data_IF_801065978015
#
_entry.id   IF_801065978015
#
_cell.length_a   1.000
_cell.length_b   1.000
_cell.length_c   1.000
_cell.angle_alpha   90.00
_cell.angle_beta   90.00
_cell.angle_gamma   90.00
#
_symmetry.space_group_name_H-M   'P 1'
#
loop_
_entity.id
_entity.type
_entity.pdbx_description
1 polymer ?
#
# COMPACT_ATOMS: atom_id res chain seq x y z
N UNK A 1 -9.54 -22.40 -4.57
CA UNK A 1 -8.48 -23.34 -5.23
C UNK A 1 -8.92 -25.10 -4.76
N UNK A 2 -9.85 -25.12 -3.90
CA UNK A 2 -10.14 -26.50 -3.63
C UNK A 2 -11.51 -26.60 -3.44
N UNK A 3 -12.07 -26.28 -4.83
CA UNK A 3 -13.46 -26.46 -4.91
C UNK A 3 -13.66 -28.41 -5.34
N UNK A 4 -14.75 -28.69 -4.84
CA UNK A 4 -15.14 -29.81 -5.16
C UNK A 4 -15.61 -30.35 -6.43
N UNK A 5 -15.71 -28.87 -7.70
CA UNK A 5 -15.87 -29.49 -8.86
C UNK A 5 -15.04 -29.21 -9.61
N UNK A 6 -14.33 -29.44 -10.26
CA UNK A 6 -13.29 -29.08 -10.93
C UNK A 6 -13.01 -27.87 -11.61
N UNK A 7 -14.23 -27.81 -12.80
CA UNK A 7 -14.92 -26.44 -13.55
C UNK A 7 -14.32 -25.22 -12.84
N UNK A 8 -14.93 -24.93 -11.47
CA UNK A 8 -15.09 -23.88 -10.62
C UNK A 8 -13.74 -23.55 -9.98
N UNK A 9 -12.54 -24.31 -10.40
CA UNK A 9 -10.94 -23.88 -9.63
C UNK A 9 -10.98 -22.50 -10.51
N UNK A 10 -10.39 -21.68 -9.66
CA UNK A 10 -9.44 -20.53 -10.68
C UNK A 10 -8.54 -21.18 -11.22
N UNK A 11 -8.40 -20.96 -12.10
CA UNK A 11 -7.31 -21.04 -13.39
C UNK A 11 -5.49 -20.25 -12.83
N UNK A 12 -4.76 -20.91 -12.72
CA UNK A 12 -3.32 -20.35 -12.53
C UNK A 12 -3.37 -18.46 -12.69
N UNK A 13 -3.55 -18.19 -13.87
CA UNK A 13 -3.31 -16.94 -14.19
C UNK A 13 -4.21 -16.16 -13.40
N UNK A 14 -5.90 -16.53 -12.97
CA UNK A 14 -6.78 -16.04 -12.14
C UNK A 14 -6.11 -16.56 -10.31
N UNK A 15 -5.53 -17.13 -9.96
CA UNK A 15 -5.15 -17.41 -8.62
C UNK A 15 -3.93 -16.40 -8.40
N UNK A 16 -2.85 -16.15 -9.60
CA UNK A 16 -1.93 -14.82 -9.79
C UNK A 16 -2.13 -13.60 -9.17
N UNK A 17 -3.08 -13.27 -10.14
CA UNK A 17 -4.19 -11.76 -9.87
C UNK A 17 -4.75 -12.28 -8.46
N UNK A 18 -4.65 -12.94 -7.43
CA UNK A 18 -5.37 -12.76 -6.25
C UNK A 18 -4.79 -11.79 -5.28
N UNK A 19 -5.62 -10.95 -4.58
CA UNK A 19 -4.82 -10.10 -3.51
C UNK A 19 -3.53 -10.75 -2.26
N UNK A 20 -3.84 -12.00 -2.35
CA UNK A 20 -2.81 -12.86 -1.61
C UNK A 20 -1.35 -12.60 -2.44
N UNK A 21 -1.21 -12.21 -3.58
CA UNK A 21 0.09 -12.00 -4.20
C UNK A 21 0.63 -11.07 -4.52
N UNK A 22 -0.12 -9.78 -3.81
CA UNK A 22 0.14 -8.28 -4.20
C UNK A 22 1.29 -8.02 -3.56
N UNK A 23 1.99 -7.23 -3.42
CA UNK A 23 3.00 -6.77 -2.43
C UNK A 23 2.83 -5.42 -1.91
N UNK A 24 2.70 -4.52 -0.90
CA UNK A 24 2.56 -3.88 -0.16
C UNK A 24 1.83 -2.42 -1.23
N UNK A 25 2.66 -2.02 -2.49
CA UNK A 25 2.66 -1.13 -3.10
C UNK A 25 1.34 -1.41 -3.99
N UNK A 26 0.97 -2.46 -4.18
CA UNK A 26 -0.07 -3.38 -5.41
C UNK A 26 -1.22 -2.78 -4.40
N UNK A 27 -1.13 -3.63 -2.97
CA UNK A 27 -2.05 -3.75 -2.21
C UNK A 27 -2.61 -2.13 -1.92
N UNK A 28 -1.53 -1.05 -1.75
CA UNK A 28 -2.26 0.00 -1.30
C UNK A 28 -2.43 0.85 -2.60
N UNK A 29 -2.17 0.80 -3.59
CA UNK A 29 -2.56 1.30 -5.22
C UNK A 29 -4.44 0.83 -5.18
N UNK A 30 -4.58 -0.57 -5.07
CA UNK A 30 -6.08 -1.07 -5.13
C UNK A 30 -7.14 -0.55 -3.98
N UNK A 31 -6.23 0.14 -2.94
CA UNK A 31 -7.28 0.74 -2.10
C UNK A 31 -7.32 2.30 -2.28
N UNK A 32 -6.61 2.77 -3.10
CA UNK A 32 -6.73 4.26 -3.41
C UNK A 32 -7.49 4.34 -5.00
N UNK A 33 -7.40 2.92 -5.95
CA UNK A 33 -8.14 3.33 -6.93
C UNK A 33 -9.68 3.43 -6.09
N UNK A 34 -9.80 2.35 -5.72
CA UNK A 34 -11.23 2.32 -4.56
C UNK A 34 -11.47 3.23 -4.11
N UNK A 35 -11.16 3.89 -3.69
CA UNK A 35 -11.17 5.40 -2.58
C UNK A 35 -12.02 6.52 -3.96
N UNK A 36 -11.33 6.43 -5.06
CA UNK A 36 -11.25 7.29 -6.28
C UNK A 36 -12.76 7.17 -6.96
N UNK A 37 -13.01 5.82 -7.19
CA UNK A 37 -14.34 5.19 -7.34
C UNK A 37 -15.30 5.50 -6.43
N UNK A 38 -14.82 5.27 -5.40
CA UNK A 38 -16.25 5.60 -4.31
C UNK A 38 -16.26 6.93 -4.28
N UNK A 39 -15.45 8.14 -4.33
CA UNK A 39 -15.98 9.32 -4.31
C UNK A 39 -16.34 9.69 -5.39
N UNK A 40 -16.47 9.13 -6.82
CA UNK A 40 -17.39 9.21 -7.68
C UNK A 40 -19.18 9.21 -8.08
N UNK A 41 -18.98 7.55 -6.63
CA UNK A 41 -20.28 7.09 -7.15
C UNK A 41 -21.43 7.97 -6.09
N UNK A 42 -20.70 8.42 -4.83
CA UNK A 42 -20.95 9.46 -3.99
C UNK A 42 -21.34 10.47 -4.63
N UNK A 43 -21.42 11.08 -5.15
CA UNK A 43 -21.21 12.72 -5.94
C UNK A 43 -22.41 12.27 -7.24
N UNK A 44 -22.44 10.94 -7.68
CA UNK A 44 -23.72 10.59 -9.14
C UNK A 44 -24.79 10.51 -8.38
N UNK A 45 -25.17 10.75 -7.72
CA UNK A 45 -27.19 9.67 -7.37
C UNK A 45 -27.52 8.75 -7.67
N UNK A 46 -27.80 8.54 -9.14
CA UNK A 46 -28.50 7.67 -9.65
C UNK A 46 -27.50 5.90 -9.81
N UNK A 47 -26.22 6.88 -9.70
CA UNK A 47 -25.31 5.64 -9.72
C UNK A 47 -24.85 5.20 -8.46
N UNK A 48 -25.50 5.30 -7.34
CA UNK A 48 -24.63 5.16 -6.20
C UNK A 48 -24.59 3.15 -5.96
N UNK A 49 -23.46 2.97 -6.49
CA UNK A 49 -23.47 1.48 -6.66
C UNK A 49 -23.67 0.28 -6.21
N UNK A 50 -24.38 -0.19 -5.96
CA UNK A 50 -25.14 -1.11 -5.47
C UNK A 50 -24.15 -2.04 -4.67
N UNK A 51 -23.04 -1.54 -5.27
CA UNK A 51 -21.55 -2.17 -4.52
C UNK A 51 -21.02 -1.57 -3.24
N UNK A 52 -21.61 0.00 -2.90
CA UNK A 52 -20.69 0.73 -2.00
C UNK A 52 -21.93 0.50 -0.81
N UNK A 53 -23.04 0.37 -1.56
CA UNK A 53 -24.34 0.20 -0.77
C UNK A 53 -23.93 -1.24 -0.15
N UNK A 54 -23.75 -2.42 -0.43
CA UNK A 54 -23.69 -3.32 0.14
C UNK A 54 -21.92 -3.59 1.15
N UNK A 55 -21.13 -2.53 0.82
CA UNK A 55 -20.37 -2.69 1.44
C UNK A 55 -20.06 -1.99 2.63
N UNK A 56 -20.80 -0.66 2.64
CA UNK A 56 -21.50 0.01 3.95
C UNK A 56 -22.08 -0.89 4.61
N UNK A 57 -23.43 -1.49 4.30
CA UNK A 57 -24.02 -1.95 4.79
C UNK A 57 -23.39 -3.42 5.93
N UNK A 58 -22.00 -3.95 6.06
CA UNK A 58 -21.30 -4.71 6.47
C UNK A 58 -19.95 -3.97 6.95
N UNK A 59 -20.40 -2.47 6.90
CA UNK A 59 -19.29 -1.35 7.60
C UNK A 59 -18.37 -2.12 9.01
N UNK A 60 -19.32 -2.35 9.70
CA UNK A 60 -19.68 -2.76 11.15
C UNK A 60 -18.05 -4.17 11.05
N UNK A 61 -18.44 -5.15 10.41
CA UNK A 61 -17.82 -5.88 10.80
C UNK A 61 -16.16 -5.86 10.24
N UNK A 62 -15.95 -5.01 9.10
CA UNK A 62 -15.06 -4.84 8.57
C UNK A 62 -14.17 -3.67 9.14
N UNK A 63 -14.73 -2.43 9.67
CA UNK A 63 -13.57 -1.18 10.19
C UNK A 63 -14.12 -1.36 11.73
N UNK A 64 -15.15 -1.83 12.45
CA UNK A 64 -15.57 -2.01 13.67
C UNK A 64 -16.64 -0.88 14.21
N UNK A 65 -16.81 -0.88 15.54
CA UNK A 65 -17.92 0.32 15.32
C UNK A 65 -17.30 1.96 15.22
N UNK A 66 -15.81 1.85 15.56
CA UNK A 66 -15.07 3.27 15.60
C UNK A 66 -13.29 2.95 14.79
N UNK A 67 -13.14 3.01 13.93
CA UNK A 67 -12.31 2.71 13.26
C UNK A 67 -10.84 4.23 13.67
N UNK A 68 -11.68 5.40 14.22
CA UNK A 68 -11.18 6.57 14.76
C UNK A 68 -9.27 5.91 15.87
N UNK A 69 -10.34 4.77 16.52
CA UNK A 69 -10.33 4.12 17.86
C UNK A 69 -8.88 3.20 17.40
N UNK A 70 -8.59 2.41 16.21
CA UNK A 70 -7.66 1.50 16.18
C UNK A 70 -6.42 2.15 14.92
N UNK A 71 -6.23 4.26 14.92
CA UNK A 71 -5.00 4.42 14.62
C UNK A 71 -4.50 5.38 16.68
N UNK A 72 -3.77 5.01 15.98
CA UNK A 72 -2.28 6.42 16.47
C UNK A 72 -3.07 7.83 17.19
N UNK A 73 -3.12 8.35 17.97
CA UNK A 73 -3.67 9.70 18.15
C UNK A 73 -2.91 10.70 17.31
N UNK A 74 -1.65 10.46 17.24
CA UNK A 74 -0.92 11.86 16.19
C UNK A 74 -1.37 11.54 14.87
N UNK A 75 -1.73 10.25 14.07
CA UNK A 75 -2.07 10.22 13.06
C UNK A 75 -3.57 10.78 12.87
N UNK A 76 -4.49 10.50 13.96
CA UNK A 76 -5.86 10.65 13.99
C UNK A 76 -5.73 12.50 14.07
N UNK A 77 -4.87 12.55 14.79
CA UNK A 77 -4.77 14.75 15.21
C UNK A 77 -4.32 15.27 13.78
N UNK A 78 -3.54 14.29 13.11
CA UNK A 78 -3.13 15.13 11.50
C UNK A 78 -4.15 15.15 10.77
N UNK A 79 -4.91 13.33 10.35
CA UNK A 79 -6.22 13.55 9.47
C UNK A 79 -6.96 14.35 9.74
N UNK A 80 -7.08 14.92 11.24
CA UNK A 80 -8.07 16.00 11.45
C UNK A 80 -8.34 17.41 11.23
N UNK A 81 -6.96 17.58 10.90
CA UNK A 81 -6.31 19.14 10.64
C UNK A 81 -7.32 19.55 9.29
N UNK A 82 -7.30 18.48 8.43
CA UNK A 82 -7.76 18.68 6.77
C UNK A 82 -9.11 18.74 6.63
N UNK A 83 -9.64 17.40 7.42
CA UNK A 83 -11.37 17.07 7.01
C UNK A 83 -11.67 15.62 8.31
N UNK A 84 -12.67 16.40 8.14
CA UNK A 84 -13.50 15.14 9.42
C UNK A 84 -13.48 14.38 8.76
N UNK A 85 -13.42 12.87 9.22
CA UNK A 85 -14.14 11.31 8.97
C UNK A 85 -15.26 10.73 9.69
N UNK A 86 -15.96 10.09 8.84
CA UNK A 86 -17.13 9.57 9.80
C UNK A 86 -16.20 8.01 10.14
N UNK A 87 -16.23 7.68 11.59
CA UNK A 87 -15.58 6.54 11.77
C UNK A 87 -16.06 5.08 11.72
N UNK A 88 -17.16 5.67 11.19
CA UNK A 88 -18.01 4.39 10.94
C UNK A 88 -18.12 3.71 9.33
N UNK A 89 -17.74 5.05 8.19
CA UNK A 89 -18.22 4.56 7.20
C UNK A 89 -16.95 3.53 6.65
N UNK A 90 -16.98 3.12 5.34
CA UNK A 90 -15.59 2.44 4.66
C UNK A 90 -14.85 3.16 3.78
N UNK A 91 -16.22 4.00 3.40
CA UNK A 91 -15.65 5.01 2.12
C UNK A 91 -14.56 6.11 2.75
N UNK A 92 -15.08 6.62 3.82
CA UNK A 92 -14.36 7.67 4.54
C UNK A 92 -13.32 7.20 5.43
N UNK A 93 -12.60 5.96 5.59
CA UNK A 93 -11.55 5.48 6.05
C UNK A 93 -10.54 5.46 5.06
N UNK A 94 -11.01 5.09 3.52
CA UNK A 94 -10.28 4.53 2.41
C UNK A 94 -10.34 6.31 1.76
N UNK A 95 -10.77 7.42 2.01
CA UNK A 95 -10.16 8.46 1.60
C UNK A 95 -9.40 9.30 2.58
N UNK A 96 -9.73 8.65 3.72
CA UNK A 96 -8.28 8.78 4.89
C UNK A 96 -6.92 8.51 4.67
N UNK A 97 -7.05 6.93 4.05
CA UNK A 97 -5.67 6.69 3.34
C UNK A 97 -5.13 7.08 2.33
N UNK A 98 -6.28 7.15 1.29
CA UNK A 98 -5.64 8.13 0.21
C UNK A 98 -5.12 9.06 0.35
N UNK A 99 -5.60 9.80 1.12
CA UNK A 99 -5.42 11.51 1.81
C UNK A 99 -3.86 11.84 2.09
N UNK A 100 -3.60 10.76 3.56
CA UNK A 100 -2.63 10.12 4.36
C UNK A 100 -1.24 10.23 3.24
N UNK A 101 -1.54 9.02 2.02
CA UNK A 101 -0.88 9.25 1.18
C UNK A 101 -0.10 10.06 0.43
N UNK A 102 -1.40 10.73 -0.39
CA UNK A 102 -0.53 11.69 -0.93
C UNK A 102 0.19 12.99 -0.48
N UNK A 103 -0.40 13.28 0.71
CA UNK A 103 0.71 14.17 1.91
C UNK A 103 1.38 13.43 2.94
N UNK A 104 1.87 12.50 2.37
CA UNK A 104 2.83 11.25 2.79
C UNK A 104 4.52 12.20 3.20
N UNK A 105 4.59 12.98 1.86
CA UNK A 105 5.39 14.59 1.92
C UNK A 105 5.18 15.16 2.74
N UNK A 106 4.53 16.15 2.96
CA UNK A 106 3.99 17.11 4.26
C UNK A 106 4.06 16.51 5.49
N UNK A 107 4.07 15.37 5.74
CA UNK A 107 3.82 15.09 7.34
C UNK A 107 5.56 14.97 8.35
N UNK A 108 4.87 15.47 9.43
CA UNK A 108 5.99 15.96 10.47
C UNK A 108 7.37 14.20 10.58
N UNK A 109 8.41 14.62 11.00
CA UNK A 109 8.94 13.33 10.83
C UNK A 109 8.60 11.91 11.59
N UNK A 110 8.46 12.50 12.77
CA UNK A 110 7.57 11.72 14.03
C UNK A 110 6.67 11.37 13.48
N UNK A 111 5.80 11.27 12.83
CA UNK A 111 4.45 10.60 12.03
C UNK A 111 4.51 10.38 11.13
N UNK A 112 5.35 10.30 10.33
CA UNK A 112 6.15 9.57 9.10
C UNK A 112 6.87 7.77 9.73
N UNK A 113 7.80 8.12 10.47
CA UNK A 113 7.97 7.45 11.42
C UNK A 113 7.09 6.22 11.81
N UNK A 114 6.04 6.38 12.20
CA UNK A 114 4.48 5.23 12.46
C UNK A 114 4.40 4.74 11.42
N UNK A 115 4.32 5.36 10.11
CA UNK A 115 3.94 4.39 9.14
C UNK A 115 4.89 3.96 8.45
N UNK A 116 6.25 3.74 8.82
CA UNK A 116 8.00 2.99 8.46
C UNK A 116 7.56 2.25 9.24
N UNK A 117 7.29 1.80 10.49
CA UNK A 117 7.36 0.96 11.40
C UNK A 117 6.64 -0.42 11.24
N UNK A 118 5.16 0.14 10.81
CA UNK A 118 4.13 -0.70 10.56
C UNK A 118 4.27 -1.98 9.39
N UNK A 119 5.45 -1.37 7.91
CA UNK A 119 6.10 -2.70 6.84
C UNK A 119 7.00 -3.26 7.05
N UNK A 120 7.02 -3.62 7.49
CA UNK A 120 8.48 -4.93 8.69
C UNK A 120 9.81 -4.93 7.35
N UNK A 121 10.34 -4.40 8.15
CA UNK A 121 12.04 -5.39 7.97
C UNK A 121 12.91 -3.89 6.94
N UNK A 122 13.60 -3.37 7.72
CA UNK A 122 14.76 -3.00 7.63
C UNK A 122 15.62 -1.66 8.23
N UNK A 123 15.72 -1.66 9.81
CA UNK A 123 16.25 -0.58 10.61
C UNK A 123 17.52 -0.53 9.19
N UNK A 124 17.27 0.44 8.31
CA UNK A 124 18.48 1.26 7.94
C UNK A 124 19.04 2.21 9.18
N UNK A 125 20.37 1.56 10.22
CA UNK A 125 21.08 2.21 10.65
C UNK A 125 22.36 2.76 10.02
N UNK A 126 22.54 3.96 9.88
CA UNK A 126 23.23 4.94 9.77
C UNK A 126 24.94 4.62 8.97
N UNK A 127 25.47 5.32 8.40
CA UNK A 127 26.67 5.25 7.79
C UNK A 127 26.90 4.22 6.70
N UNK A 128 27.67 4.77 5.53
CA UNK A 128 28.68 5.40 5.71
C UNK A 128 28.83 6.30 4.21
N UNK A 129 29.05 7.61 4.25
CA UNK A 129 29.58 8.19 3.35
C UNK A 129 30.62 8.06 3.17
N UNK A 130 31.39 7.43 1.99
CA UNK A 130 32.37 6.55 1.43
C UNK A 130 32.42 6.44 0.04
N UNK A 131 33.45 7.95 -0.40
CA UNK A 131 33.84 7.63 -2.63
C UNK A 131 34.83 6.50 -2.02
N UNK A 132 34.27 5.52 -2.90
CA UNK A 132 35.40 4.64 -2.92
C UNK A 132 35.48 4.60 -5.14
N UNK A 133 36.08 4.87 -5.68
CA UNK A 133 36.90 5.08 -7.20
C UNK A 133 36.86 4.06 -7.17
N UNK A 134 36.34 2.97 -8.10
CA UNK A 134 36.45 2.07 -8.94
C UNK A 134 36.93 1.98 -10.03
N UNK A 135 38.69 2.42 -9.89
CA UNK A 135 39.66 2.38 -11.13
C UNK A 135 39.58 1.04 -11.64
N UNK A 136 39.29 0.80 -13.32
CA UNK A 136 39.63 -0.11 -13.79
C UNK A 136 40.90 -0.47 -14.14
N UNK A 137 41.37 -1.18 -13.55
CA UNK A 137 42.57 -2.32 -13.94
C UNK A 137 42.90 -2.73 -14.78
N UNK A 138 43.30 -2.78 -16.06
CA UNK A 138 43.03 -3.35 -17.05
C UNK A 138 43.95 -5.09 -16.95
N UNK A 139 43.59 -6.10 -17.00
CA UNK A 139 44.17 -7.21 -17.04
C UNK A 139 44.81 -7.73 -18.17
N UNK A 140 45.97 -6.84 -18.55
CA UNK A 140 46.97 -7.69 -19.82
C UNK A 140 47.66 -9.19 -19.43
N UNK A 141 47.14 -10.36 -20.10
CA UNK A 141 47.66 -11.37 -19.59
C UNK A 141 48.81 -11.43 -20.46
N UNK A 142 50.37 -11.45 -20.72
CA UNK A 142 50.92 -11.93 -22.03
C UNK A 142 51.16 -13.03 -21.99
N UNK A 143 50.61 -14.18 -23.10
CA UNK A 143 51.27 -15.84 -22.86
C UNK A 143 52.40 -15.92 -24.12
N UNK A 144 53.32 -16.11 -23.30
CA UNK A 144 54.95 -15.97 -24.62
C UNK A 144 54.54 -17.57 -25.49
N UNK A 145 54.52 -17.85 -26.31
CA UNK A 145 55.26 -18.56 -27.30
C UNK A 145 56.03 -18.87 -27.15
N UNK A 146 56.64 -20.42 -27.73
CA UNK A 146 57.88 -20.79 -28.06
C UNK A 146 58.04 -22.27 -28.10
N UNK A 147 58.29 -22.68 -29.48
CA UNK A 147 58.63 -24.24 -30.01
C UNK A 147 57.62 -24.87 -30.70
N UNK A 148 57.36 -24.60 -32.19
CA UNK A 148 58.74 -25.04 -32.88
C UNK A 148 58.88 -24.21 -34.24
#
# INVERSE_FOLDING_TARGET
MTKYEPEQRPDALKILSHPYFWDSHRRLSFLQDASDRFDIMERDPPVASLVLVALEANAVDIVGNDWHRRLDRQVMEDLNKRRKYDPKSIATLLRAIRNKKHHTHDLPHNVKRLFTIAGGGTVMTSTESGYANCGIGNSGANVTSHQV
#
